data_IF_989263361624
#
_entry.id   IF_989263361624
#
_cell.length_a   1.000
_cell.length_b   1.000
_cell.length_c   1.000
_cell.angle_alpha   90.00
_cell.angle_beta   90.00
_cell.angle_gamma   90.00
#
_symmetry.space_group_name_H-M   'P 1'
#
loop_
_entity.id
_entity.type
_entity.pdbx_description
1 polymer ?
#
# COMPACT_ATOMS: atom_id res chain seq x y z
N UNK A 1 -10.43 -57.06 2.77
CA UNK A 1 -10.08 -57.86 2.47
C UNK A 1 -10.48 -56.92 0.67
N UNK A 2 -9.59 -55.85 0.35
CA UNK A 2 -8.49 -55.42 -0.42
C UNK A 2 -8.43 -55.99 -1.57
N UNK A 3 -7.88 -54.91 -2.09
CA UNK A 3 -7.83 -54.76 -3.50
C UNK A 3 -7.89 -53.57 -4.30
N UNK A 4 -7.30 -52.54 -4.42
CA UNK A 4 -6.22 -52.07 -5.23
C UNK A 4 -6.56 -52.03 -6.74
N UNK A 5 -5.98 -50.47 -7.02
CA UNK A 5 -6.21 -50.04 -8.62
C UNK A 5 -5.51 -48.41 -8.23
N UNK A 6 -3.83 -49.10 -9.17
CA UNK A 6 -3.47 -48.10 -9.43
C UNK A 6 -3.07 -46.80 -10.40
N UNK A 7 -2.60 -45.93 -9.80
CA UNK A 7 -3.16 -44.15 -11.07
C UNK A 7 -1.44 -45.01 -11.26
N UNK A 8 -1.74 -44.28 -13.12
CA UNK A 8 -0.29 -44.29 -14.14
C UNK A 8 -0.72 -42.48 -14.53
N UNK A 9 0.60 -42.10 -14.51
CA UNK A 9 0.73 -40.83 -14.97
C UNK A 9 1.04 -41.08 -16.31
N UNK A 10 0.78 -40.23 -17.13
CA UNK A 10 1.83 -40.31 -18.54
C UNK A 10 2.28 -38.54 -18.67
N UNK A 11 3.73 -38.92 -18.55
CA UNK A 11 4.37 -37.91 -18.84
C UNK A 11 4.58 -37.78 -20.54
N UNK A 12 4.49 -36.17 -21.38
CA UNK A 12 4.86 -35.80 -22.72
C UNK A 12 5.43 -34.68 -22.37
N UNK A 13 6.64 -34.23 -22.82
CA UNK A 13 7.08 -33.58 -23.91
C UNK A 13 8.68 -32.61 -23.43
N UNK A 14 9.34 -32.86 -24.41
CA UNK A 14 10.93 -32.20 -24.43
C UNK A 14 10.68 -31.18 -25.08
N UNK A 15 11.57 -29.86 -25.13
CA UNK A 15 12.47 -29.48 -26.49
C UNK A 15 13.20 -27.80 -25.32
N UNK A 16 14.95 -28.44 -25.77
CA UNK A 16 15.69 -27.74 -25.57
C UNK A 16 16.39 -26.24 -25.10
N UNK A 17 17.02 -25.46 -25.10
CA UNK A 17 17.59 -24.74 -24.43
C UNK A 17 18.54 -23.88 -24.97
N UNK A 18 18.87 -22.56 -24.59
CA UNK A 18 19.28 -21.42 -25.31
C UNK A 18 19.41 -20.15 -24.44
N UNK A 19 19.60 -19.24 -24.75
CA UNK A 19 21.47 -19.11 -24.08
C UNK A 19 21.62 -18.18 -22.88
N UNK A 20 22.86 -18.55 -22.15
CA UNK A 20 23.48 -17.78 -20.79
C UNK A 20 23.74 -16.56 -21.29
N UNK A 21 23.57 -15.59 -19.83
CA UNK A 21 24.23 -14.00 -19.89
C UNK A 21 25.17 -14.26 -18.18
N UNK A 22 25.91 -14.63 -18.72
CA UNK A 22 27.18 -14.43 -17.35
C UNK A 22 28.06 -13.52 -17.86
N UNK A 23 28.10 -12.10 -17.16
CA UNK A 23 28.91 -11.47 -17.06
C UNK A 23 28.55 -10.09 -15.87
N UNK A 24 29.55 -10.76 -14.73
CA UNK A 24 30.64 -10.06 -14.11
C UNK A 24 30.55 -8.27 -13.57
N UNK A 25 31.12 -8.36 -12.31
CA UNK A 25 31.81 -7.75 -12.21
C UNK A 25 32.38 -7.54 -10.47
N UNK A 26 33.22 -7.24 -10.22
CA UNK A 26 34.31 -7.34 -8.56
C UNK A 26 34.43 -6.48 -8.04
N UNK A 27 33.52 -6.72 -6.58
CA UNK A 27 34.28 -5.47 -5.53
C UNK A 27 35.86 -5.79 -4.33
N UNK A 28 36.38 -5.44 -4.89
CA UNK A 28 37.50 -5.48 -4.28
C UNK A 28 37.09 -3.91 -2.85
N UNK A 29 36.97 -4.42 -1.95
CA UNK A 29 37.33 -3.06 -0.74
C UNK A 29 38.93 -3.28 -0.42
N UNK A 30 39.55 -1.96 -0.25
CA UNK A 30 40.82 -1.60 0.27
C UNK A 30 40.64 -1.10 1.57
N UNK A 31 41.49 -1.49 2.70
CA UNK A 31 41.63 -1.15 4.16
C UNK A 31 41.75 0.16 4.32
N UNK A 32 41.33 0.77 5.21
CA UNK A 32 41.30 2.00 6.12
C UNK A 32 43.01 2.25 6.56
N UNK A 33 43.46 3.15 7.06
CA UNK A 33 44.89 3.81 7.31
C UNK A 33 44.49 4.28 8.73
N UNK A 34 45.38 3.64 9.74
CA UNK A 34 45.50 4.34 10.66
C UNK A 34 46.29 5.82 10.77
N UNK A 35 46.38 6.84 11.52
CA UNK A 35 47.00 8.30 11.70
C UNK A 35 47.44 8.26 13.28
N UNK A 36 48.53 8.49 12.98
CA UNK A 36 49.21 8.57 14.82
C UNK A 36 49.59 10.01 14.97
N UNK A 37 49.16 10.55 16.28
CA UNK A 37 49.52 11.91 17.00
C UNK A 37 49.84 11.80 18.14
N UNK A 38 51.41 12.02 17.64
CA UNK A 38 51.83 12.47 18.70
C UNK A 38 52.49 13.77 19.41
N UNK A 39 52.39 14.31 20.71
CA UNK A 39 53.29 15.14 21.36
C UNK A 39 53.33 16.71 21.45
N UNK A 40 53.74 16.82 22.71
CA UNK A 40 54.55 18.27 23.48
C UNK A 40 54.05 19.32 23.64
N UNK A 41 54.10 19.85 25.29
CA UNK A 41 55.18 19.47 26.02
C UNK A 41 55.24 20.56 27.01
N UNK A 42 56.24 20.06 28.12
CA UNK A 42 57.00 21.19 28.80
C UNK A 42 57.23 21.25 30.36
N UNK A 43 58.52 21.52 30.08
CA UNK A 43 59.49 20.95 31.82
C UNK A 43 59.07 22.30 32.54
N UNK A 44 59.94 22.03 34.02
CA UNK A 44 61.02 22.72 34.96
C UNK A 44 60.89 22.47 36.33
N UNK A 45 61.84 22.05 36.64
CA UNK A 45 62.53 22.27 38.16
C UNK A 45 63.34 21.43 39.65
N UNK A 46 63.63 21.47 39.68
CA UNK A 46 64.26 20.78 41.15
C UNK A 46 64.21 21.13 42.03
N UNK A 47 64.88 20.79 43.31
CA UNK A 47 64.64 21.06 44.84
C UNK A 47 64.23 20.23 45.84
N UNK A 48 65.03 19.39 46.25
CA UNK A 48 64.46 18.93 47.94
C UNK A 48 64.77 19.74 48.89
N UNK A 49 64.15 19.88 49.98
CA UNK A 49 64.96 20.10 51.08
C UNK A 49 63.51 20.42 52.17
N UNK A 50 63.59 19.52 53.41
CA UNK A 50 62.90 19.16 54.79
C UNK A 50 62.33 21.25 55.36
N UNK A 51 61.31 20.52 55.31
CA UNK A 51 61.03 21.84 57.08
C UNK A 51 59.58 21.58 57.60
N UNK A 52 59.62 21.10 58.77
CA UNK A 52 58.61 20.81 59.80
C UNK A 52 57.01 21.49 59.37
N UNK A 53 56.24 20.87 60.06
CA UNK A 53 55.23 21.73 60.71
C UNK A 53 54.34 22.87 60.50
N UNK A 54 52.81 22.14 60.30
CA UNK A 54 51.43 22.95 60.65
C UNK A 54 50.06 22.38 60.07
N UNK A 55 49.30 21.94 60.68
CA UNK A 55 47.84 21.44 60.02
C UNK A 55 47.08 22.75 60.30
N UNK A 56 46.28 22.74 59.03
CA UNK A 56 44.49 23.16 59.64
C UNK A 56 43.82 22.09 58.55
N UNK A 57 44.13 20.63 58.29
CA UNK A 57 43.42 19.89 57.37
C UNK A 57 42.08 19.49 57.83
N UNK A 58 41.03 19.87 58.48
CA UNK A 58 39.80 18.97 58.58
C UNK A 58 38.46 19.72 57.79
N UNK A 59 38.79 21.41 57.36
CA UNK A 59 37.30 21.68 56.04
C UNK A 59 37.56 21.40 54.95
N UNK A 60 38.44 21.87 54.37
CA UNK A 60 38.56 21.29 53.17
C UNK A 60 38.40 19.85 52.63
N UNK A 61 38.35 18.81 53.10
CA UNK A 61 38.53 17.83 52.86
C UNK A 61 37.02 17.43 52.36
N UNK A 62 35.47 17.97 53.15
CA UNK A 62 34.21 17.80 52.98
C UNK A 62 33.59 18.47 52.06
N UNK A 63 34.21 19.39 51.99
CA UNK A 63 34.09 20.15 50.93
C UNK A 63 34.44 20.11 49.47
N UNK A 64 35.74 19.01 49.53
CA UNK A 64 36.34 18.29 48.09
C UNK A 64 34.71 17.38 47.77
N UNK A 65 34.72 16.71 48.94
CA UNK A 65 33.63 15.55 48.74
C UNK A 65 32.59 15.69 48.14
N UNK A 66 32.07 16.71 48.63
CA UNK A 66 30.23 17.14 48.38
C UNK A 66 30.38 18.04 46.84
N UNK A 67 31.88 18.58 46.42
CA UNK A 67 31.73 19.16 45.14
C UNK A 67 31.95 18.25 44.48
N UNK A 68 32.64 16.78 44.55
CA UNK A 68 32.40 15.95 43.06
C UNK A 68 31.51 14.93 43.37
N UNK A 69 30.38 15.01 44.20
CA UNK A 69 29.54 14.45 44.45
C UNK A 69 28.03 15.14 43.66
N UNK A 70 28.39 16.40 43.98
CA UNK A 70 27.84 17.12 42.91
C UNK A 70 27.70 17.29 41.43
N UNK A 71 29.29 17.29 40.67
CA UNK A 71 29.48 17.05 39.51
C UNK A 71 28.96 16.01 38.90
N UNK A 72 29.10 14.78 40.11
CA UNK A 72 28.41 13.52 39.44
C UNK A 72 26.97 13.61 39.53
N UNK A 73 26.06 14.48 40.16
CA UNK A 73 24.79 14.83 40.23
C UNK A 73 24.38 15.61 38.71
N UNK A 74 25.15 16.03 38.42
CA UNK A 74 25.16 17.04 36.51
C UNK A 74 25.33 16.72 35.87
N UNK A 75 26.44 15.76 36.14
CA UNK A 75 26.60 14.58 34.68
C UNK A 75 25.93 13.97 34.56
N UNK A 76 25.14 12.95 35.50
CA UNK A 76 24.10 11.92 35.23
C UNK A 76 22.74 12.82 34.86
N UNK A 77 22.64 13.83 35.68
CA UNK A 77 21.23 14.71 34.90
C UNK A 77 21.68 15.19 33.55
N UNK A 78 22.71 15.75 33.10
CA UNK A 78 23.21 16.24 31.35
C UNK A 78 22.85 14.76 30.59
N UNK A 79 23.44 13.54 31.18
CA UNK A 79 23.43 12.28 30.39
C UNK A 79 21.53 11.57 30.73
N UNK A 80 20.76 11.68 31.78
CA UNK A 80 19.37 11.71 31.83
C UNK A 80 18.75 12.59 30.80
N UNK A 81 19.15 14.02 30.89
CA UNK A 81 18.48 14.88 29.56
C UNK A 81 18.64 14.52 28.40
N UNK A 82 19.69 14.17 27.88
CA UNK A 82 20.35 13.71 26.84
C UNK A 82 19.46 12.40 26.12
N UNK A 83 19.64 11.66 27.23
CA UNK A 83 18.61 10.69 26.90
C UNK A 83 16.87 10.72 26.49
N UNK A 84 16.53 11.43 27.58
CA UNK A 84 15.10 12.17 27.33
C UNK A 84 15.04 13.15 26.17
N UNK A 85 15.88 13.51 25.71
CA UNK A 85 15.69 14.16 24.38
C UNK A 85 15.85 13.36 23.34
N UNK A 86 17.06 12.29 23.14
CA UNK A 86 16.83 11.09 21.95
C UNK A 86 15.66 10.52 21.98
N UNK A 87 14.87 10.11 22.87
CA UNK A 87 13.72 9.13 23.01
C UNK A 87 12.51 9.68 22.71
N UNK A 88 12.52 11.43 23.34
CA UNK A 88 11.66 12.16 22.99
C UNK A 88 11.73 12.64 21.30
N UNK A 89 12.98 12.90 20.55
CA UNK A 89 13.18 12.58 19.06
C UNK A 89 12.83 11.44 18.08
N UNK A 90 13.13 10.10 18.60
CA UNK A 90 12.74 9.01 18.08
C UNK A 90 11.41 9.16 18.66
N UNK A 91 10.47 9.33 19.45
CA UNK A 91 8.87 9.19 19.75
C UNK A 91 7.77 9.91 18.74
N UNK A 92 8.79 11.40 18.51
CA UNK A 92 8.49 12.22 17.50
C UNK A 92 8.59 11.87 15.97
N UNK A 93 9.51 11.18 15.74
CA UNK A 93 9.67 10.65 14.24
C UNK A 93 8.79 9.19 14.63
N UNK A 94 9.04 8.61 15.10
CA UNK A 94 8.01 7.56 15.20
C UNK A 94 6.60 7.73 14.81
N UNK A 95 6.32 9.19 15.92
CA UNK A 95 5.01 9.54 15.82
C UNK A 95 4.54 10.39 14.19
N UNK A 96 5.35 10.92 13.92
CA UNK A 96 5.23 11.76 12.71
C UNK A 96 5.28 10.98 11.84
N UNK A 97 6.02 9.91 11.41
CA UNK A 97 6.10 8.62 10.60
C UNK A 97 4.67 8.08 10.61
N UNK A 98 4.00 7.51 11.97
CA UNK A 98 2.95 7.12 11.69
C UNK A 98 1.51 8.05 11.18
N UNK A 99 1.84 9.12 11.65
CA UNK A 99 0.76 10.44 11.64
C UNK A 99 0.68 10.12 9.51
N UNK A 100 1.50 10.66 9.08
CA UNK A 100 2.32 10.27 7.23
C UNK A 100 0.99 8.85 7.30
N UNK A 101 1.41 7.86 7.60
CA UNK A 101 1.29 6.58 7.22
C UNK A 101 -0.38 6.45 7.50
N UNK A 102 -1.19 6.66 8.07
CA UNK A 102 -2.00 7.06 7.91
C UNK A 102 -3.64 8.49 7.89
N UNK A 103 -2.52 9.49 7.33
CA UNK A 103 -3.46 10.58 6.57
C UNK A 103 -3.43 10.48 5.37
N UNK A 104 -4.63 10.82 4.71
CA UNK A 104 -4.70 10.78 3.16
C UNK A 104 -4.59 12.30 2.96
N UNK A 105 -4.83 13.43 4.29
CA UNK A 105 -4.43 14.28 4.15
C UNK A 105 -3.10 15.13 4.53
N UNK A 106 -2.11 14.49 4.20
CA UNK A 106 -0.86 14.93 4.79
C UNK A 106 0.25 14.17 3.39
N UNK A 107 -0.81 14.43 2.00
CA UNK A 107 -0.04 13.94 0.88
C UNK A 107 0.83 14.16 0.14
N UNK A 108 1.88 13.92 -0.14
CA UNK A 108 2.82 13.44 -1.01
C UNK A 108 1.97 13.84 -2.51
N UNK A 109 1.81 15.19 -2.48
CA UNK A 109 1.86 15.82 -3.81
C UNK A 109 2.06 15.41 -5.48
N UNK A 110 2.93 14.50 -5.18
CA UNK A 110 3.10 14.32 -6.57
C UNK A 110 2.32 12.83 -6.80
N UNK A 111 2.11 12.47 -5.89
CA UNK A 111 0.83 10.96 -5.94
C UNK A 111 0.12 11.17 -7.19
N UNK A 112 0.13 10.78 -8.36
CA UNK A 112 -1.50 11.27 -9.25
C UNK A 112 -2.18 9.94 -9.05
N UNK A 113 -1.88 9.10 -8.06
CA UNK A 113 -3.25 7.77 -7.63
C UNK A 113 -3.85 8.53 -6.16
N UNK A 114 -3.14 9.83 -5.43
CA UNK A 114 -4.13 10.11 -4.40
C UNK A 114 -5.52 10.66 -4.71
N UNK A 115 -6.14 9.59 -3.45
CA UNK A 115 -7.55 10.14 -3.54
C UNK A 115 -8.49 11.09 -4.11
N UNK A 116 -8.09 12.27 -3.68
CA UNK A 116 -8.41 13.30 -4.47
C UNK A 116 -8.34 13.19 -5.91
N UNK A 117 -7.46 13.16 -6.51
CA UNK A 117 -6.66 13.06 -8.35
C UNK A 117 -7.83 12.07 -8.59
N UNK A 118 -8.00 10.65 -7.77
CA UNK A 118 -8.74 9.56 -8.17
C UNK A 118 -10.16 10.13 -8.90
N UNK A 119 -10.80 11.05 -7.52
CA UNK A 119 -12.38 11.56 -7.36
C UNK A 119 -11.81 12.40 -8.69
N UNK A 120 -11.22 13.25 -9.08
CA UNK A 120 -11.86 14.39 -9.71
C UNK A 120 -10.85 13.67 -11.26
N UNK A 121 -9.95 12.47 -11.79
CA UNK A 121 -10.61 11.32 -12.51
C UNK A 121 -11.60 10.57 -12.52
N UNK A 122 -12.89 10.26 -11.84
CA UNK A 122 -13.71 9.72 -11.77
C UNK A 122 -15.15 10.25 -12.16
N UNK A 123 -15.03 11.45 -11.61
CA UNK A 123 -15.48 12.90 -12.57
C UNK A 123 -15.31 13.38 -13.89
N UNK A 124 -14.22 12.70 -14.27
CA UNK A 124 -13.94 13.20 -15.48
C UNK A 124 -14.87 12.23 -16.81
N UNK A 125 -14.23 10.73 -16.12
CA UNK A 125 -14.92 9.96 -17.13
C UNK A 125 -16.24 10.22 -16.65
N UNK A 126 -17.62 10.67 -16.09
CA UNK A 126 -18.99 10.88 -15.90
C UNK A 126 -18.73 12.53 -17.16
N UNK A 127 -18.58 13.27 -16.77
CA UNK A 127 -18.26 14.23 -17.95
C UNK A 127 -17.69 14.37 -19.49
N UNK A 128 -17.08 13.26 -19.70
CA UNK A 128 -16.56 12.58 -21.06
C UNK A 128 -16.86 11.58 -21.07
N UNK A 129 -16.42 10.72 -21.17
CA UNK A 129 -16.97 9.26 -21.49
C UNK A 129 -18.07 8.78 -21.69
N UNK A 130 -18.75 9.16 -20.01
CA UNK A 130 -20.12 8.50 -20.30
C UNK A 130 -21.11 8.72 -20.92
N UNK A 131 -20.81 10.21 -21.84
CA UNK A 131 -21.69 10.96 -22.69
C UNK A 131 -21.40 10.14 -23.93
N UNK A 132 -20.42 9.86 -24.01
CA UNK A 132 -19.60 9.06 -25.54
C UNK A 132 -20.62 7.47 -25.22
N UNK A 133 -20.40 7.30 -24.33
CA UNK A 133 -20.91 6.02 -23.92
C UNK A 133 -22.57 5.81 -24.28
N UNK A 134 -23.31 7.05 -23.29
CA UNK A 134 -24.34 7.17 -23.46
C UNK A 134 -25.12 7.31 -25.02
N UNK A 135 -24.98 8.41 -25.86
CA UNK A 135 -24.72 8.13 -27.34
C UNK A 135 -24.43 7.01 -28.00
N UNK A 136 -23.57 6.48 -27.61
CA UNK A 136 -23.32 4.89 -28.53
C UNK A 136 -24.09 3.53 -28.04
N UNK A 137 -24.84 3.79 -27.03
CA UNK A 137 -25.81 2.72 -26.43
C UNK A 137 -27.19 3.08 -26.96
N UNK A 138 -27.78 4.38 -27.32
CA UNK A 138 -28.93 4.83 -27.43
C UNK A 138 -29.23 4.99 -29.07
N UNK A 139 -27.61 4.47 -29.55
CA UNK A 139 -27.47 4.77 -30.98
C UNK A 139 -27.98 2.76 -31.39
N UNK A 140 -27.88 2.08 -30.81
CA UNK A 140 -28.33 0.31 -30.97
C UNK A 140 -29.70 0.58 -31.16
N UNK A 141 -30.53 1.43 -30.86
CA UNK A 141 -32.00 0.81 -30.88
C UNK A 141 -32.71 0.05 -30.10
N UNK A 142 -33.87 -0.13 -30.34
CA UNK A 142 -34.63 -1.24 -29.68
C UNK A 142 -34.52 -0.62 -28.68
N UNK A 143 -34.83 -1.53 -27.44
CA UNK A 143 -35.01 -1.49 -25.73
C UNK A 143 -34.12 -0.05 -25.24
N UNK A 144 -33.12 0.24 -25.68
CA UNK A 144 -32.38 1.33 -25.72
C UNK A 144 -32.23 2.86 -26.01
N UNK A 145 -33.63 2.54 -26.74
CA UNK A 145 -34.52 4.25 -27.01
C UNK A 145 -34.70 5.41 -25.95
N UNK A 146 -35.15 4.43 -24.53
CA UNK A 146 -35.61 5.01 -23.37
C UNK A 146 -34.17 5.09 -22.54
N UNK A 147 -34.20 6.65 -22.58
CA UNK A 147 -32.98 7.18 -21.99
C UNK A 147 -32.72 6.48 -20.81
N UNK A 148 -33.65 6.61 -19.51
CA UNK A 148 -33.86 5.89 -18.08
C UNK A 148 -33.00 5.05 -18.47
N UNK A 149 -33.49 3.78 -19.14
CA UNK A 149 -32.84 2.35 -19.17
C UNK A 149 -31.33 2.42 -19.48
N UNK A 150 -31.14 3.74 -20.25
CA UNK A 150 -29.81 3.85 -20.62
C UNK A 150 -28.63 4.30 -19.67
N UNK A 151 -29.12 5.44 -18.90
CA UNK A 151 -28.11 5.92 -17.83
C UNK A 151 -28.55 4.60 -16.48
N UNK A 152 -29.36 3.82 -16.48
CA UNK A 152 -29.57 2.53 -15.60
C UNK A 152 -28.79 1.83 -16.05
N UNK A 153 -28.25 1.33 -17.12
CA UNK A 153 -27.28 0.26 -17.77
C UNK A 153 -26.05 1.20 -17.39
N UNK A 154 -25.35 2.13 -17.64
CA UNK A 154 -24.61 2.77 -17.28
C UNK A 154 -23.75 2.71 -15.95
N UNK A 155 -24.92 3.10 -15.53
CA UNK A 155 -24.98 2.98 -13.59
C UNK A 155 -24.47 1.36 -12.98
N UNK A 156 -25.17 0.79 -13.98
CA UNK A 156 -25.16 -0.72 -13.44
C UNK A 156 -23.75 -1.27 -13.99
N UNK A 157 -23.41 -0.93 -14.86
CA UNK A 157 -22.09 -1.38 -15.49
C UNK A 157 -20.67 -0.94 -14.55
N UNK A 158 -20.65 0.35 -13.49
CA UNK A 158 -19.85 0.84 -12.90
C UNK A 158 -20.34 0.16 -11.56
N UNK A 159 -21.70 -0.26 -11.13
CA UNK A 159 -21.56 -0.68 -9.74
C UNK A 159 -20.81 -2.72 -10.60
N UNK A 160 -20.88 -3.27 -11.33
CA UNK A 160 -20.23 -3.85 -11.88
C UNK A 160 -18.96 -4.02 -11.64
N UNK A 161 -18.24 -3.01 -12.14
CA UNK A 161 -17.22 -2.76 -12.30
C UNK A 161 -16.30 -2.75 -10.35
N UNK A 162 -17.14 -2.01 -9.69
CA UNK A 162 -16.70 -1.43 -8.22
C UNK A 162 -16.91 -3.16 -7.65
N UNK A 163 -18.17 -4.07 -7.40
CA UNK A 163 -17.81 -4.85 -7.02
C UNK A 163 -16.54 -6.22 -7.69
N UNK A 164 -16.53 -6.14 -8.89
CA UNK A 164 -15.81 -6.97 -9.50
C UNK A 164 -14.04 -6.73 -9.23
N UNK A 165 -14.13 -5.08 -9.01
CA UNK A 165 -12.56 -4.58 -8.67
C UNK A 165 -12.53 -4.59 -6.87
N UNK A 166 -13.28 -5.10 -5.78
CA UNK A 166 -13.74 -5.10 -4.30
C UNK A 166 -13.24 -6.77 -4.47
N UNK A 167 -13.79 -7.46 -4.91
CA UNK A 167 -13.59 -8.91 -4.79
C UNK A 167 -12.16 -9.08 -5.31
N UNK A 168 -11.74 -8.77 -6.27
CA UNK A 168 -10.63 -8.84 -6.72
C UNK A 168 -9.59 -8.29 -6.10
N UNK A 169 -9.62 -6.85 -5.66
CA UNK A 169 -8.53 -6.54 -5.23
C UNK A 169 -8.64 -7.44 -3.02
N UNK A 170 -9.46 -7.88 -2.93
CA UNK A 170 -9.43 -8.59 -1.46
C UNK A 170 -8.33 -10.24 -2.17
N UNK A 171 -8.95 -10.83 -3.05
CA UNK A 171 -8.53 -12.01 -3.47
C UNK A 171 -6.74 -11.39 -3.55
N UNK A 172 -6.51 -10.44 -4.35
CA UNK A 172 -4.72 -10.33 -5.10
C UNK A 172 -4.13 -10.09 -3.46
N UNK A 173 -4.81 -9.33 -2.24
CA UNK A 173 -3.81 -9.35 -0.74
C UNK A 173 -3.61 -10.18 -0.47
N UNK A 174 -4.60 -11.36 -0.06
CA UNK A 174 -4.17 -12.67 0.25
C UNK A 174 -3.87 -13.36 -0.03
N UNK A 175 -3.29 -13.59 -1.57
CA UNK A 175 -2.80 -14.41 -2.85
C UNK A 175 -1.22 -14.31 -2.30
N UNK A 176 -1.19 -12.32 -2.44
CA UNK A 176 -0.06 -11.66 -1.76
C UNK A 176 0.84 -12.60 -0.93
N UNK A 177 0.13 -12.14 0.14
CA UNK A 177 0.00 -12.60 1.75
C UNK A 177 0.93 -13.73 1.70
N UNK A 178 -0.26 -14.91 1.02
CA UNK A 178 0.31 -16.13 1.18
C UNK A 178 1.49 -16.54 0.23
N UNK A 179 1.95 -15.98 -0.70
CA UNK A 179 2.72 -16.40 -1.64
C UNK A 179 3.93 -16.08 -1.04
N UNK A 180 3.94 -14.72 -0.37
CA UNK A 180 5.26 -14.31 0.31
C UNK A 180 5.68 -15.44 1.50
N UNK A 181 4.54 -15.57 2.66
CA UNK A 181 4.57 -16.43 3.51
C UNK A 181 5.71 -17.67 3.49
N UNK A 182 4.46 -18.33 2.28
CA UNK A 182 4.86 -19.91 2.09
C UNK A 182 6.57 -19.56 1.01
N UNK A 183 6.66 -18.96 0.42
CA UNK A 183 8.09 -18.15 0.07
C UNK A 183 9.42 -18.12 1.15
N UNK A 184 8.70 -17.66 2.11
CA UNK A 184 9.80 -17.46 3.19
C UNK A 184 9.92 -19.15 4.35
N UNK A 185 9.11 -19.98 4.38
CA UNK A 185 8.58 -20.67 5.56
C UNK A 185 8.91 -21.97 4.80
N UNK A 186 8.13 -22.33 3.43
CA UNK A 186 9.11 -23.56 2.38
C UNK A 186 10.45 -22.99 1.75
N UNK A 187 11.33 -23.37 2.47
CA UNK A 187 12.65 -23.00 1.86
C UNK A 187 13.35 -23.89 1.24
N UNK A 188 12.91 -24.16 -0.32
CA UNK A 188 13.66 -25.30 -1.04
C UNK A 188 15.20 -24.99 -1.72
N UNK A 189 16.25 -25.68 -1.24
CA UNK A 189 17.56 -25.09 -1.50
C UNK A 189 17.85 -26.59 -3.07
N UNK A 190 18.10 -26.01 -4.11
CA UNK A 190 18.66 -26.76 -4.77
C UNK A 190 19.78 -26.90 -5.43
N UNK A 191 20.75 -28.26 -5.86
CA UNK A 191 22.12 -28.14 -5.69
C UNK A 191 22.48 -29.22 -6.93
N UNK A 192 23.80 -29.32 -7.48
CA UNK A 192 23.81 -30.52 -8.30
C UNK A 192 25.27 -30.99 -7.26
N UNK A 193 24.83 -32.60 -7.97
CA UNK A 193 25.64 -33.63 -7.50
C UNK A 193 26.08 -34.85 -8.52
N UNK A 194 27.62 -35.18 -8.18
CA UNK A 194 27.90 -36.24 -8.91
C UNK A 194 27.03 -37.77 -8.63
N UNK A 195 25.69 -37.16 -8.36
CA UNK A 195 24.55 -38.41 -8.66
C UNK A 195 23.25 -37.49 -9.08
N UNK A 196 23.75 -36.55 -9.84
CA UNK A 196 22.80 -35.82 -10.27
C UNK A 196 22.05 -34.30 -9.69
N UNK A 197 20.60 -33.66 -10.05
CA UNK A 197 20.01 -33.11 -9.35
C UNK A 197 19.56 -33.14 -8.08
N UNK A 198 19.91 -32.49 -6.85
CA UNK A 198 19.04 -32.73 -5.63
C UNK A 198 18.11 -31.78 -5.09
N UNK A 199 17.51 -31.66 -4.35
CA UNK A 199 16.58 -30.80 -3.52
C UNK A 199 16.37 -31.47 -2.12
N UNK A 200 16.73 -29.86 -1.45
CA UNK A 200 16.48 -29.80 0.20
C UNK A 200 15.18 -29.12 0.14
N UNK A 201 14.76 -29.43 1.19
CA UNK A 201 13.46 -29.03 1.52
C UNK A 201 12.75 -29.02 2.74
N UNK A 202 13.30 -27.73 3.57
CA UNK A 202 12.71 -27.27 5.28
C UNK A 202 11.51 -26.44 5.17
N UNK A 203 10.48 -26.98 5.70
CA UNK A 203 9.38 -26.56 6.53
C UNK A 203 9.11 -25.45 7.65
N UNK A 204 9.12 -24.73 7.51
CA UNK A 204 9.06 -24.07 8.96
C UNK A 204 7.94 -23.49 8.89
N UNK A 205 7.09 -23.93 10.42
CA UNK A 205 6.09 -23.04 10.95
C UNK A 205 5.48 -22.04 10.64
N UNK A 206 4.68 -21.63 10.00
CA UNK A 206 4.34 -20.60 9.19
C UNK A 206 3.53 -19.69 11.09
N UNK A 207 3.21 -20.25 11.49
CA UNK A 207 2.45 -19.89 12.67
C UNK A 207 3.04 -19.10 13.65
N UNK A 208 4.41 -18.40 13.67
CA UNK A 208 5.04 -17.48 14.00
C UNK A 208 4.84 -16.36 13.37
N UNK A 209 3.51 -16.19 13.81
CA UNK A 209 2.99 -14.78 13.78
C UNK A 209 4.08 -13.63 13.66
N UNK A 210 5.12 -13.42 15.03
CA UNK A 210 6.04 -12.30 15.21
C UNK A 210 6.77 -12.09 13.96
N UNK A 211 7.01 -13.01 13.31
CA UNK A 211 8.32 -12.78 12.14
C UNK A 211 7.27 -12.09 10.75
N UNK A 212 5.87 -12.32 10.99
CA UNK A 212 5.05 -11.74 9.82
C UNK A 212 4.10 -10.48 10.38
N UNK A 213 4.41 -9.81 11.45
CA UNK A 213 3.67 -8.68 11.69
C UNK A 213 3.39 -7.66 10.84
N UNK A 214 4.64 -7.63 10.25
CA UNK A 214 4.30 -6.09 9.59
C UNK A 214 4.26 -6.31 7.96
N UNK A 215 4.27 -7.51 7.79
CA UNK A 215 3.49 -8.51 6.42
C UNK A 215 2.32 -7.58 5.78
N UNK A 216 1.11 -7.25 6.36
CA UNK A 216 0.00 -6.97 5.87
C UNK A 216 0.17 -5.20 5.59
N UNK A 217 0.73 -4.82 6.25
CA UNK A 217 1.45 -3.65 5.74
C UNK A 217 2.28 -3.14 4.45
N UNK A 218 3.54 -4.63 4.64
CA UNK A 218 4.03 -4.06 3.18
C UNK A 218 3.61 -4.24 1.93
N UNK A 219 2.65 -5.58 1.89
CA UNK A 219 1.74 -6.18 1.10
C UNK A 219 0.57 -5.27 0.45
N UNK A 220 0.13 -4.30 1.32
CA UNK A 220 -1.05 -3.23 1.06
C UNK A 220 -0.13 -2.37 0.29
N UNK A 221 0.81 -1.55 0.91
CA UNK A 221 1.78 -0.86 0.37
C UNK A 221 2.53 -1.12 -1.60
N UNK A 222 2.78 -2.43 -1.23
CA UNK A 222 3.79 -3.32 -2.26
C UNK A 222 2.32 -2.93 -3.60
N UNK A 223 1.15 -3.28 -3.09
CA UNK A 223 0.02 -3.34 -4.25
C UNK A 223 -0.57 -2.20 -4.50
N UNK A 224 -0.74 -1.12 -4.16
CA UNK A 224 -0.99 0.03 -4.21
C UNK A 224 0.17 0.64 -5.60
N UNK A 225 1.26 0.66 -5.09
CA UNK A 225 2.53 1.00 -6.08
C UNK A 225 2.81 0.00 -7.55
N UNK A 226 2.12 -0.97 -7.22
CA UNK A 226 2.37 -1.82 -8.46
C UNK A 226 0.94 -1.96 -9.26
N UNK A 227 -0.39 -1.26 -8.54
CA UNK A 227 -1.63 -1.63 -8.99
C UNK A 227 -1.90 -1.61 -10.88
N UNK A 228 -1.74 -0.31 -10.97
CA UNK A 228 -1.44 -0.02 -12.80
C UNK A 228 -1.07 -1.06 -13.59
N UNK A 229 -0.05 -2.02 -12.96
CA UNK A 229 0.08 -3.18 -13.90
C UNK A 229 -0.97 -3.94 -13.37
N UNK A 230 -1.73 -4.33 -13.06
CA UNK A 230 -3.02 -5.45 -13.07
C UNK A 230 -4.33 -4.84 -14.14
N UNK A 231 -4.12 -3.67 -14.33
CA UNK A 231 -5.45 -2.93 -15.16
C UNK A 231 -5.67 -3.48 -16.26
N UNK A 232 -4.76 -3.59 -17.33
CA UNK A 232 -5.06 -4.36 -18.52
C UNK A 232 -5.45 -5.79 -18.42
N UNK A 233 -5.09 -6.84 -17.62
CA UNK A 233 -5.39 -8.15 -17.54
C UNK A 233 -6.85 -7.67 -16.38
N UNK A 234 -7.27 -6.30 -16.07
CA UNK A 234 -8.48 -6.80 -15.45
C UNK A 234 -9.37 -6.29 -16.13
N UNK A 235 -9.60 -5.26 -17.28
CA UNK A 235 -10.44 -5.12 -18.17
C UNK A 235 -10.42 -5.85 -18.99
N UNK A 236 -9.80 -7.12 -19.46
CA UNK A 236 -10.11 -8.28 -20.33
C UNK A 236 -11.08 -9.66 -19.61
N UNK A 237 -10.20 -9.57 -18.12
CA UNK A 237 -11.30 -10.59 -17.19
C UNK A 237 -12.74 -9.94 -16.99
N UNK A 238 -12.99 -8.60 -17.01
CA UNK A 238 -13.77 -8.36 -16.89
C UNK A 238 -15.05 -7.90 -17.92
N UNK A 239 -14.68 -7.63 -19.07
CA UNK A 239 -15.31 -8.05 -20.38
C UNK A 239 -15.47 -9.01 -21.22
N UNK A 240 -14.39 -10.08 -20.72
CA UNK A 240 -14.94 -11.57 -21.30
C UNK A 240 -15.51 -12.06 -20.19
N UNK A 241 -15.46 -11.99 -18.95
CA UNK A 241 -16.76 -12.74 -17.96
C UNK A 241 -18.26 -11.85 -17.40
N UNK A 242 -17.83 -10.88 -16.99
CA UNK A 242 -18.92 -9.94 -15.88
C UNK A 242 -19.98 -9.12 -16.78
N UNK A 243 -19.10 -8.73 -18.04
CA UNK A 243 -19.70 -7.68 -19.12
C UNK A 243 -20.76 -8.47 -19.65
N UNK A 244 -20.27 -10.21 -20.60
CA UNK A 244 -20.58 -11.04 -21.41
C UNK A 244 -21.93 -11.37 -20.48
N UNK A 245 -21.74 -11.88 -19.30
CA UNK A 245 -23.01 -12.46 -17.94
C UNK A 245 -23.90 -11.69 -18.11
N UNK A 246 -23.44 -9.80 -17.39
CA UNK A 246 -24.60 -8.83 -17.02
C UNK A 246 -25.01 -8.02 -17.92
N UNK A 247 -24.70 -8.13 -19.47
CA UNK A 247 -24.87 -7.17 -20.72
C UNK A 247 -25.25 -7.88 -21.87
N UNK A 248 -25.35 -9.14 -21.48
CA UNK A 248 -25.34 -9.71 -23.07
C UNK A 248 -26.01 -9.36 -24.37
N UNK A 249 -27.07 -8.42 -23.93
CA UNK A 249 -28.20 -8.00 -24.94
C UNK A 249 -27.54 -6.35 -25.42
N UNK A 250 -26.72 -6.07 -24.47
CA UNK A 250 -25.78 -4.38 -25.49
C UNK A 250 -24.42 -5.19 -26.26
N UNK A 251 -24.36 -4.74 -27.21
CA UNK A 251 -23.59 -5.17 -28.08
C UNK A 251 -22.09 -3.99 -27.66
N UNK A 252 -20.78 -4.77 -27.38
CA UNK A 252 -19.37 -4.19 -27.27
C UNK A 252 -19.59 -3.11 -28.83
N UNK A 253 -18.77 -2.24 -28.34
CA UNK A 253 -18.77 -0.88 -28.85
C UNK A 253 -17.63 -0.01 -28.48
N UNK A 254 -16.62 0.94 -29.59
CA UNK A 254 -15.41 1.19 -29.05
C UNK A 254 -15.62 2.38 -27.81
N UNK A 255 -16.42 3.45 -28.23
CA UNK A 255 -16.97 4.69 -27.07
C UNK A 255 -17.01 3.28 -25.72
N UNK A 256 -18.09 2.83 -25.96
CA UNK A 256 -18.67 2.07 -24.17
C UNK A 256 -17.46 0.93 -23.96
N UNK A 257 -16.20 0.43 -24.48
CA UNK A 257 -15.39 -0.38 -24.61
C UNK A 257 -14.22 0.48 -23.56
N UNK A 258 -14.20 1.70 -24.32
CA UNK A 258 -13.04 2.81 -23.74
C UNK A 258 -13.75 3.39 -21.89
N UNK A 259 -14.94 3.68 -22.43
CA UNK A 259 -15.72 4.15 -21.05
C UNK A 259 -15.53 3.15 -19.90
N UNK A 260 -15.91 1.47 -20.13
CA UNK A 260 -15.57 -0.01 -18.78
C UNK A 260 -13.81 0.31 -18.68
N UNK A 261 -13.08 0.63 -19.49
CA UNK A 261 -11.87 0.42 -19.30
C UNK A 261 -11.43 1.23 -17.95
N UNK A 262 -11.64 2.69 -18.72
CA UNK A 262 -11.46 4.07 -17.62
C UNK A 262 -12.26 4.13 -16.08
N UNK A 263 -13.05 3.24 -16.47
CA UNK A 263 -13.80 3.22 -15.04
C UNK A 263 -12.82 2.23 -14.11
N UNK A 264 -12.65 0.76 -14.63
CA UNK A 264 -11.92 0.32 -14.13
C UNK A 264 -10.67 -0.02 -14.01
N UNK A 265 -10.27 0.90 -14.32
CA UNK A 265 -8.88 1.64 -13.95
C UNK A 265 -9.13 2.67 -12.69
N UNK A 266 -9.61 3.39 -12.55
CA UNK A 266 -9.87 4.30 -11.62
C UNK A 266 -10.60 3.81 -10.40
N UNK A 267 -11.54 2.65 -10.94
CA UNK A 267 -12.02 2.08 -9.39
C UNK A 267 -11.14 1.16 -9.17
N UNK A 268 -10.44 0.37 -9.79
CA UNK A 268 -9.34 -0.80 -8.57
C UNK A 268 -8.27 0.05 -8.27
N UNK A 269 -7.99 1.53 -8.91
CA UNK A 269 -6.92 2.58 -8.08
C UNK A 269 -7.27 3.19 -7.12
N UNK A 270 -9.08 3.00 -7.09
CA UNK A 270 -9.48 3.50 -5.61
C UNK A 270 -9.29 2.47 -4.39
N UNK A 271 -9.92 0.82 -4.80
CA UNK A 271 -10.28 0.03 -4.05
C UNK A 271 -8.25 -0.48 -3.38
N UNK A 272 -7.77 -0.10 -4.47
CA UNK A 272 -5.99 -0.66 -3.66
C UNK A 272 -5.84 0.32 -2.38
N UNK A 273 -6.20 1.67 -2.30
CA UNK A 273 -5.79 2.43 -1.22
C UNK A 273 -6.06 2.31 -0.22
N UNK A 274 -5.57 2.83 1.34
CA UNK A 274 -5.79 2.48 2.44
C UNK A 274 -6.02 3.68 3.22
N UNK A 275 -7.34 4.18 4.07
CA UNK A 275 -8.12 2.38 3.54
C UNK A 275 -8.83 2.71 1.75
N UNK A 276 -9.18 1.67 1.61
CA UNK A 276 -9.99 1.59 0.56
C UNK A 276 -11.30 3.07 -0.14
N UNK A 277 -10.91 3.56 -1.16
CA UNK A 277 -12.35 4.45 -1.41
C UNK A 277 -13.34 3.68 -1.46
N UNK A 278 -14.52 4.60 -1.52
CA UNK A 278 -15.97 3.96 -0.99
C UNK A 278 -16.83 4.97 -2.40
N UNK A 279 -17.87 4.36 -3.13
CA UNK A 279 -18.61 4.14 -4.11
C UNK A 279 -19.93 3.78 -3.23
N UNK A 280 -20.75 5.45 -3.17
CA UNK A 280 -21.80 5.41 -2.66
C UNK A 280 -23.05 5.49 -3.63
N UNK A 281 -23.99 4.46 -4.15
CA UNK A 281 -24.80 4.17 -4.96
C UNK A 281 -25.83 4.05 -4.31
N UNK A 282 -27.10 4.91 -4.35
CA UNK A 282 -28.48 5.97 -3.64
C UNK A 282 -29.10 4.54 -4.91
N UNK A 283 -29.49 3.86 -3.65
CA UNK A 283 -30.83 3.05 -3.97
C UNK A 283 -32.33 3.77 -4.05
N UNK A 284 -32.75 3.25 -5.46
CA UNK A 284 -34.54 3.60 -5.47
C UNK A 284 -35.61 3.59 -4.36
N UNK A 285 -36.22 4.69 -4.12
CA UNK A 285 -36.89 5.03 -2.56
C UNK A 285 -36.13 5.48 -1.59
N UNK A 286 -34.91 5.83 -1.78
CA UNK A 286 -33.66 6.72 -0.84
C UNK A 286 -34.56 8.49 -0.77
N UNK A 287 -34.35 8.93 -0.22
CA UNK A 287 -34.32 10.49 0.38
C UNK A 287 -33.37 10.75 0.00
N UNK A 288 -33.32 11.96 -1.22
CA UNK A 288 -32.06 12.50 -2.18
C UNK A 288 -31.46 13.50 -1.20
N UNK A 289 -30.25 12.86 -0.50
CA UNK A 289 -29.20 13.86 -0.06
C UNK A 289 -28.41 15.00 -0.73
N UNK A 290 -28.59 16.06 -0.66
CA UNK A 290 -28.35 17.11 -1.96
C UNK A 290 -26.84 17.02 -1.54
N UNK A 291 -25.89 17.27 -0.01
CA UNK A 291 -24.86 17.12 0.08
C UNK A 291 -23.97 15.98 -0.42
N UNK A 292 -24.28 15.06 -0.79
CA UNK A 292 -23.75 14.06 -1.59
C UNK A 292 -23.88 13.81 -3.14
N UNK A 293 -25.57 14.21 -3.48
CA UNK A 293 -26.06 13.99 -4.76
C UNK A 293 -26.67 15.74 -5.41
N UNK A 294 -25.80 15.23 -7.01
CA UNK A 294 -26.36 16.26 -7.29
C UNK A 294 -28.18 16.11 -8.24
N UNK A 295 -28.97 16.56 -8.37
CA UNK A 295 -29.89 16.22 -9.02
C UNK A 295 -29.78 16.39 -10.43
N UNK A 296 -30.48 15.13 -11.25
CA UNK A 296 -30.18 15.05 -12.96
C UNK A 296 -31.32 15.16 -13.19
N UNK A 297 -31.41 16.04 -14.52
CA UNK A 297 -32.39 16.34 -15.03
C UNK A 297 -33.96 17.56 -14.36
N UNK A 298 -34.22 16.81 -13.05
CA UNK A 298 -35.34 17.49 -11.89
C UNK A 298 -34.78 17.25 -10.82
N UNK A 299 -35.84 18.13 -9.98
CA UNK A 299 -35.42 18.21 -8.42
C UNK A 299 -36.68 17.27 -7.91
N UNK A 300 -36.25 16.73 -6.83
CA UNK A 300 -37.45 15.81 -5.86
C UNK A 300 -36.85 15.42 -4.78
N UNK A 301 -37.98 14.84 -3.78
CA UNK A 301 -37.12 14.70 -2.52
C UNK A 301 -36.54 12.98 -2.55
N UNK A 302 -36.93 11.80 -3.89
CA UNK A 302 -37.11 10.62 -3.69
C UNK A 302 -36.52 10.35 -4.75
N UNK A 303 -34.91 9.88 -4.55
CA UNK A 303 -34.36 8.88 -6.21
C UNK A 303 -35.19 8.05 -6.73
N UNK A 304 -35.29 8.08 -7.81
CA UNK A 304 -35.61 7.23 -8.37
C UNK A 304 -34.69 6.39 -9.55
N UNK A 305 -33.32 6.87 -10.00
CA UNK A 305 -32.50 5.74 -10.07
C UNK A 305 -30.87 6.86 -9.53
N UNK A 306 -29.84 6.26 -9.80
CA UNK A 306 -28.57 6.37 -9.76
C UNK A 306 -28.16 6.62 -11.50
N UNK A 307 -27.57 7.80 -11.28
CA UNK A 307 -26.80 8.12 -12.27
C UNK A 307 -25.55 7.79 -12.36
N UNK A 308 -24.92 8.26 -11.27
CA UNK A 308 -23.43 8.65 -11.08
C UNK A 308 -23.12 7.93 -9.43
N UNK A 309 -22.52 7.32 -9.21
CA UNK A 309 -21.93 7.32 -7.04
C UNK A 309 -21.15 8.58 -7.04
N UNK A 310 -21.56 8.25 -5.36
CA UNK A 310 -20.91 9.78 -5.02
C UNK A 310 -19.68 9.08 -4.21
N UNK A 311 -18.62 9.42 -4.32
CA UNK A 311 -17.43 8.95 -3.92
C UNK A 311 -16.71 9.58 -2.83
N UNK A 312 -16.73 8.70 -1.61
CA UNK A 312 -16.37 9.22 -0.26
C UNK A 312 -14.63 8.63 -0.12
N UNK A 313 -13.79 9.25 0.23
CA UNK A 313 -12.79 9.11 1.14
C UNK A 313 -12.47 7.60 1.51
N UNK A 314 -13.16 6.82 2.37
CA UNK A 314 -13.82 5.75 2.53
C UNK A 314 -15.00 5.43 2.98
N UNK A 315 -15.58 3.89 3.21
CA UNK A 315 -16.88 4.06 3.92
C UNK A 315 -17.05 5.10 5.33
N UNK A 316 -18.15 5.80 4.97
CA UNK A 316 -18.40 6.81 6.27
C UNK A 316 -17.22 7.62 6.13
N UNK A 317 -16.74 7.59 5.40
CA UNK A 317 -15.72 8.73 5.41
C UNK A 317 -16.05 10.69 4.92
N UNK A 318 -15.65 11.56 4.45
CA UNK A 318 -15.79 12.12 4.10
C UNK A 318 -15.77 12.38 2.73
N UNK A 319 -17.17 13.25 2.11
CA UNK A 319 -17.29 13.63 0.79
C UNK A 319 -15.81 14.00 -0.53
N UNK A 320 -15.46 13.23 -1.47
CA UNK A 320 -14.33 14.00 -1.91
C UNK A 320 -15.14 14.00 -3.64
N UNK A 321 -16.36 13.62 -4.37
CA UNK A 321 -16.99 13.76 -4.95
C UNK A 321 -18.11 14.04 -4.82
N UNK A 322 -18.83 14.25 -5.78
CA UNK A 322 -20.82 14.43 -5.41
C UNK A 322 -20.96 13.31 -6.61
N UNK A 323 -22.03 12.31 -6.48
CA UNK A 323 -22.42 12.00 -7.66
C UNK A 323 -23.99 12.67 -8.22
N UNK A 324 -24.33 11.74 -9.11
CA UNK A 324 -25.29 12.46 -9.73
C UNK A 324 -26.94 11.56 -9.92
N UNK A 325 -28.15 11.90 -9.05
CA UNK A 325 -29.17 10.53 -9.04
C UNK A 325 -30.16 11.62 -9.87
N UNK A 326 -31.61 10.65 -10.29
CA UNK A 326 -32.31 11.21 -10.94
C UNK A 326 -33.36 11.22 -9.87
N UNK A 327 -33.84 12.28 -9.31
CA UNK A 327 -35.26 11.95 -8.43
C UNK A 327 -36.55 11.47 -8.92
N UNK A 328 -37.87 11.22 -8.24
CA UNK A 328 -38.81 11.11 -8.90
C UNK A 328 -39.83 12.70 -9.06
#
# INVERSE_FOLDING_TARGET
>A
MDGAGSLRTVNSSGASPGPNLSQTLPAKFPPMKEVPGDLSGATTGSGNFLKRSNSPERTDRKMSVSALEYNRLVESEKMNSAKVEELTNRLSSFASKQLKENNPNIADLSDRNRPTKLGERFEQIYDNEWSEAFECITGVGGEFREEDRVVKVLADIVQKVYEFCGDFAGQQLRRLESYFINGMTEIKWSYQSSYGDNTLSVHRNPEDKAAFYELPRFMRESRRSCAVASVPALCVMFKDHVYKEHFAALPMKPRLEMYIDKCMECVFLMLVQQPPMYLRFPVKGDKMEYSEFKPFRKKGEIIDLCVWPAVLLHKDGPLVSKGSALPQ
#
